data_IF_558707255066
#
_entry.id   IF_558707255066
#
_cell.length_a   1.000
_cell.length_b   1.000
_cell.length_c   1.000
_cell.angle_alpha   90.00
_cell.angle_beta   90.00
_cell.angle_gamma   90.00
#
_symmetry.space_group_name_H-M   'P 1'
#
loop_
_entity.id
_entity.type
_entity.pdbx_description
1 polymer ?
#
# COMPACT_ATOMS: atom_id res chain seq x y z
N UNK A 1 17.47 -38.14 -27.08
CA UNK A 1 16.07 -38.02 -26.73
C UNK A 1 16.25 -37.99 -25.38
N UNK A 2 15.87 -36.92 -24.42
CA UNK A 2 15.39 -36.81 -23.06
C UNK A 2 14.61 -37.67 -22.99
N UNK A 3 14.46 -38.81 -21.53
CA UNK A 3 13.44 -38.89 -21.38
C UNK A 3 12.13 -38.51 -21.26
N UNK A 4 10.99 -38.28 -21.60
CA UNK A 4 9.55 -37.99 -21.24
C UNK A 4 8.92 -38.02 -19.82
N UNK A 5 9.21 -39.03 -19.20
CA UNK A 5 9.26 -39.06 -17.80
C UNK A 5 9.75 -38.12 -16.90
N UNK A 6 11.03 -38.14 -17.68
CA UNK A 6 12.01 -36.91 -16.50
C UNK A 6 11.34 -35.53 -16.18
N UNK A 7 10.89 -34.82 -17.48
CA UNK A 7 10.02 -33.29 -17.54
C UNK A 7 9.13 -33.36 -17.23
N UNK A 8 7.74 -34.50 -17.25
CA UNK A 8 6.06 -34.77 -16.53
C UNK A 8 6.63 -34.49 -15.06
N UNK A 9 7.61 -35.61 -14.57
CA UNK A 9 8.21 -35.36 -13.22
C UNK A 9 8.52 -34.00 -12.45
N UNK A 10 9.56 -33.46 -12.95
CA UNK A 10 10.26 -32.21 -12.92
C UNK A 10 8.74 -30.91 -12.89
N UNK A 11 7.53 -31.19 -13.90
CA UNK A 11 6.83 -30.32 -14.06
C UNK A 11 5.68 -30.74 -12.80
N UNK A 12 5.29 -32.17 -12.53
CA UNK A 12 4.55 -32.20 -11.47
C UNK A 12 5.14 -31.87 -10.12
N UNK A 13 6.05 -31.81 -9.96
CA UNK A 13 7.26 -31.30 -8.76
C UNK A 13 6.87 -29.47 -8.58
N UNK A 14 7.15 -29.05 -9.85
CA UNK A 14 6.90 -27.21 -9.86
C UNK A 14 5.61 -26.92 -9.32
N UNK A 15 4.81 -27.96 -10.01
CA UNK A 15 3.32 -27.44 -9.96
C UNK A 15 2.75 -27.34 -8.78
N UNK A 16 3.30 -28.57 -7.66
CA UNK A 16 2.85 -28.89 -6.21
C UNK A 16 3.62 -28.10 -5.44
N UNK A 17 4.80 -27.70 -5.67
CA UNK A 17 5.15 -26.24 -4.78
C UNK A 17 4.80 -25.26 -5.21
N UNK A 18 4.47 -24.64 -6.51
CA UNK A 18 3.81 -23.43 -6.70
C UNK A 18 2.58 -23.56 -5.95
N UNK A 19 1.85 -24.51 -5.68
CA UNK A 19 0.15 -24.65 -5.51
C UNK A 19 0.69 -24.67 -3.96
N UNK A 20 1.25 -25.46 -3.24
CA UNK A 20 1.76 -25.13 -1.86
C UNK A 20 2.50 -23.82 -1.28
N UNK A 21 2.70 -23.04 -1.85
CA UNK A 21 3.35 -21.84 -1.61
C UNK A 21 2.10 -20.78 -1.65
N UNK A 22 0.86 -20.71 -2.75
CA UNK A 22 -0.27 -20.13 -2.56
C UNK A 22 -1.68 -20.44 -1.27
N UNK A 23 -1.35 -21.61 -1.01
CA UNK A 23 -1.96 -22.26 0.06
C UNK A 23 -1.54 -21.42 1.24
N UNK A 24 0.09 -21.45 1.06
CA UNK A 24 0.53 -20.74 2.41
C UNK A 24 0.06 -19.29 2.33
N UNK A 25 0.47 -18.44 1.29
CA UNK A 25 -0.10 -17.28 1.12
C UNK A 25 -1.50 -16.85 1.83
N UNK A 26 -2.51 -17.82 1.03
CA UNK A 26 -3.93 -17.74 1.17
C UNK A 26 -4.10 -17.85 2.69
N UNK A 27 -3.79 -18.84 3.11
CA UNK A 27 -4.21 -19.30 4.93
C UNK A 27 -3.38 -18.30 5.77
N UNK A 28 -2.58 -17.48 5.13
CA UNK A 28 -1.63 -16.84 6.21
C UNK A 28 -2.68 -15.61 5.92
N UNK A 29 -3.54 -14.59 4.86
CA UNK A 29 -3.61 -13.90 4.91
C UNK A 29 -5.20 -14.25 5.48
N UNK A 30 -6.09 -15.25 5.73
CA UNK A 30 -7.30 -15.36 6.18
C UNK A 30 -6.69 -15.33 8.04
N UNK A 31 -5.66 -16.02 8.51
CA UNK A 31 -5.41 -15.67 9.84
C UNK A 31 -4.86 -13.95 9.91
N UNK A 32 -4.40 -13.74 9.02
CA UNK A 32 -4.15 -12.03 9.35
C UNK A 32 -5.24 -10.79 9.59
N UNK A 33 -6.20 -11.30 8.35
CA UNK A 33 -7.62 -10.75 8.28
C UNK A 33 -8.47 -11.10 9.76
N UNK A 34 -8.17 -12.36 10.21
CA UNK A 34 -9.40 -13.16 11.00
C UNK A 34 -8.60 -12.13 12.39
N UNK A 35 -7.40 -11.94 12.51
CA UNK A 35 -6.19 -11.36 13.85
C UNK A 35 -7.26 -9.71 14.40
N UNK A 36 -7.36 -9.20 12.64
CA UNK A 36 -7.73 -7.67 12.73
C UNK A 36 -8.82 -7.74 13.04
N UNK A 37 -9.75 -8.72 13.00
CA UNK A 37 -11.21 -8.85 13.55
C UNK A 37 -11.32 -8.80 15.04
N UNK A 38 -10.17 -9.67 15.82
CA UNK A 38 -10.11 -9.98 17.57
C UNK A 38 -10.75 -9.03 17.77
N UNK A 39 -10.38 -7.39 17.62
CA UNK A 39 -10.42 -6.03 18.55
C UNK A 39 -11.94 -5.76 18.40
N UNK A 40 -12.20 -5.45 17.21
CA UNK A 40 -13.33 -5.27 16.65
C UNK A 40 -14.66 -6.12 17.72
N UNK A 41 -14.53 -7.55 17.63
CA UNK A 41 -15.39 -8.66 18.19
C UNK A 41 -15.10 -8.27 19.93
N UNK A 42 -14.06 -8.34 20.17
CA UNK A 42 -13.75 -7.66 21.73
C UNK A 42 -15.21 -5.99 22.02
N UNK A 43 -14.79 -5.36 21.15
CA UNK A 43 -15.22 -4.17 21.16
C UNK A 43 -17.22 -4.38 21.59
N UNK A 44 -17.51 -5.26 20.36
CA UNK A 44 -18.66 -5.67 20.56
C UNK A 44 -19.44 -6.40 21.44
N UNK A 45 -18.49 -7.32 22.19
CA UNK A 45 -18.60 -8.32 23.40
C UNK A 45 -18.54 -7.22 24.83
N UNK A 46 -18.21 -5.77 24.54
CA UNK A 46 -18.53 -5.34 26.07
C UNK A 46 -19.40 -3.91 25.88
N UNK A 47 -19.84 -3.82 24.84
CA UNK A 47 -20.55 -2.80 24.54
C UNK A 47 -22.16 -2.90 25.70
N UNK A 48 -21.83 -1.58 26.30
CA UNK A 48 -23.38 -0.98 27.38
C UNK A 48 -24.56 -1.34 26.98
N UNK A 49 -25.28 -1.71 28.00
CA UNK A 49 -26.85 -1.52 27.52
C UNK A 49 -27.23 -0.96 26.82
N UNK A 50 -27.66 -0.99 25.98
CA UNK A 50 -29.01 0.59 25.48
C UNK A 50 -27.96 1.02 24.15
N UNK A 51 -26.86 0.75 24.21
CA UNK A 51 -25.48 1.84 22.72
C UNK A 51 -25.62 0.50 21.81
N UNK A 52 -25.25 0.84 20.57
CA UNK A 52 -24.87 0.81 19.67
C UNK A 52 -23.42 0.59 19.09
N UNK A 53 -22.95 -0.63 18.86
CA UNK A 53 -21.44 -0.36 18.33
C UNK A 53 -21.80 0.18 16.43
N UNK A 54 -20.90 1.03 16.42
CA UNK A 54 -20.70 1.05 15.40
C UNK A 54 -19.85 0.35 14.37
N UNK A 55 -18.78 -0.18 14.96
CA UNK A 55 -17.40 -0.92 14.24
C UNK A 55 -16.72 -0.07 13.92
N UNK A 56 -16.30 0.70 14.67
CA UNK A 56 -15.28 1.76 14.07
C UNK A 56 -14.43 2.08 15.58
N UNK A 57 -13.15 1.54 15.63
CA UNK A 57 -11.90 1.34 16.76
C UNK A 57 -10.46 2.60 16.88
N UNK A 58 -10.92 3.51 15.82
CA UNK A 58 -9.96 4.46 15.65
C UNK A 58 -10.37 5.94 15.03
N UNK A 59 -10.37 6.91 15.16
CA UNK A 59 -10.36 8.39 14.61
C UNK A 59 -11.82 7.76 13.57
N UNK A 60 -13.21 8.15 13.97
CA UNK A 60 -14.20 7.53 13.65
C UNK A 60 -14.39 9.42 13.04
N UNK A 61 -13.99 10.47 13.09
CA UNK A 61 -14.23 11.82 12.24
C UNK A 61 -13.96 11.01 10.89
N UNK A 62 -12.29 11.21 10.81
CA UNK A 62 -11.48 10.50 9.40
C UNK A 62 -12.41 9.69 8.42
N UNK A 63 -12.85 8.24 9.05
CA UNK A 63 -13.86 7.20 8.50
C UNK A 63 -14.85 7.68 8.38
N UNK A 64 -15.75 8.63 9.26
CA UNK A 64 -17.22 9.16 8.44
C UNK A 64 -17.27 9.47 7.32
N UNK A 65 -15.77 10.67 7.20
CA UNK A 65 -15.54 11.05 5.51
C UNK A 65 -15.85 10.22 4.35
N UNK A 66 -15.34 9.08 5.04
CA UNK A 66 -15.88 7.92 3.33
C UNK A 66 -16.77 7.24 3.76
N UNK A 67 -17.37 7.23 4.86
CA UNK A 67 -18.94 6.42 5.34
C UNK A 67 -19.61 8.07 4.46
N UNK A 68 -19.89 8.77 5.05
CA UNK A 68 -20.81 9.90 4.43
C UNK A 68 -20.75 9.81 2.54
N UNK A 69 -19.52 9.18 1.77
CA UNK A 69 -19.75 9.10 0.56
C UNK A 69 -20.36 8.02 0.03
N UNK A 70 -19.84 6.78 1.03
CA UNK A 70 -20.54 5.64 0.93
C UNK A 70 -22.24 5.77 0.76
N UNK A 71 -22.97 6.63 1.97
CA UNK A 71 -23.95 6.95 2.26
C UNK A 71 -24.81 7.70 1.18
N UNK A 72 -23.98 8.86 0.57
CA UNK A 72 -24.75 9.31 -0.94
C UNK A 72 -24.64 7.76 -1.88
N UNK A 73 -23.70 7.47 -2.04
CA UNK A 73 -23.79 5.98 -2.92
C UNK A 73 -25.17 5.35 -3.04
N UNK A 74 -25.41 4.92 -1.98
CA UNK A 74 -26.71 3.79 -1.22
C UNK A 74 -27.93 4.72 -1.60
N UNK A 75 -28.06 6.19 -1.10
CA UNK A 75 -29.07 7.05 -1.74
C UNK A 75 -29.38 7.03 -2.95
N UNK A 76 -28.52 6.31 -3.87
CA UNK A 76 -28.53 7.16 -5.47
C UNK A 76 -27.81 8.00 -6.20
N UNK A 77 -26.65 9.00 -5.51
CA UNK A 77 -25.78 9.74 -5.91
C UNK A 77 -24.95 9.08 -6.70
N UNK A 78 -24.32 9.51 -7.71
CA UNK A 78 -22.91 8.98 -8.26
C UNK A 78 -21.64 10.21 -8.08
N UNK A 79 -22.18 11.20 -7.65
CA UNK A 79 -21.20 12.23 -7.54
C UNK A 79 -21.73 13.14 -6.47
N UNK A 80 -20.55 12.61 -5.39
CA UNK A 80 -20.86 13.00 -3.71
C UNK A 80 -20.55 14.61 -3.47
N UNK A 81 -21.40 15.13 -2.68
CA UNK A 81 -21.15 16.42 -2.17
C UNK A 81 -20.32 15.96 -0.56
N UNK A 82 -19.77 17.36 -0.35
CA UNK A 82 -18.72 18.05 0.92
C UNK A 82 -20.03 17.86 2.13
N UNK A 83 -20.97 17.06 2.81
CA UNK A 83 -21.80 16.94 4.36
C UNK A 83 -20.84 17.66 5.31
N UNK A 84 -19.62 17.97 5.04
CA UNK A 84 -19.02 19.07 6.23
C UNK A 84 -18.25 19.86 6.30
N UNK A 85 -19.93 21.36 5.29
CA UNK A 85 -19.39 21.98 4.82
C UNK A 85 -20.97 22.37 4.85
N UNK A 86 -20.78 24.02 5.64
CA UNK A 86 -22.67 24.64 5.54
C UNK A 86 -22.60 25.38 4.49
N UNK A 87 -21.95 25.27 3.32
CA UNK A 87 -21.63 26.02 2.10
C UNK A 87 -22.35 25.18 1.07
N UNK A 88 -23.66 26.13 0.34
CA UNK A 88 -23.94 24.86 -0.54
C UNK A 88 -23.36 24.54 -1.91
N UNK A 89 -23.58 23.89 -2.17
CA UNK A 89 -22.33 23.38 -3.45
C UNK A 89 -22.89 21.93 -4.11
N UNK A 90 -22.33 21.72 -5.54
CA UNK A 90 -22.93 20.57 -6.17
C UNK A 90 -21.72 19.62 -5.76
N UNK A 91 -22.38 18.49 -6.03
CA UNK A 91 -21.76 16.95 -5.80
C UNK A 91 -20.53 17.01 -6.84
N UNK A 92 -19.47 16.62 -6.75
CA UNK A 92 -18.25 16.86 -7.68
C UNK A 92 -17.46 15.64 -7.75
N UNK A 93 -17.42 15.42 -6.42
CA UNK A 93 -16.80 14.18 -5.96
C UNK A 93 -17.19 12.88 -6.93
N UNK A 94 -16.18 11.81 -7.49
CA UNK A 94 -16.00 10.80 -7.82
C UNK A 94 -15.42 9.09 -7.09
N UNK A 95 -15.88 8.78 -6.33
CA UNK A 95 -14.67 7.21 -5.53
C UNK A 95 -15.62 6.37 -5.63
N UNK A 96 -14.56 5.46 -6.40
CA UNK A 96 -15.10 4.01 -6.66
C UNK A 96 -15.38 3.03 -5.42
N UNK A 97 -14.52 3.30 -4.69
CA UNK A 97 -14.65 2.22 -3.39
C UNK A 97 -15.81 2.62 -2.81
N UNK A 98 -16.67 3.91 -2.31
CA UNK A 98 -17.69 4.19 -2.14
C UNK A 98 -18.74 4.03 -2.79
N UNK A 99 -18.56 4.14 -4.02
CA UNK A 99 -19.58 4.04 -4.85
C UNK A 99 -19.93 2.51 -5.04
N UNK A 100 -18.80 1.49 -4.70
CA UNK A 100 -19.04 -0.33 -4.56
C UNK A 100 -20.03 -0.35 -2.93
N UNK A 101 -19.22 0.41 -1.90
CA UNK A 101 -20.08 -0.08 -0.99
C UNK A 101 -21.58 0.47 -0.87
N UNK A 102 -22.06 1.76 -1.20
CA UNK A 102 -23.05 2.33 -0.90
C UNK A 102 -24.50 1.20 -2.11
N UNK A 103 -23.56 1.06 -3.34
CA UNK A 103 -24.56 0.24 -4.16
C UNK A 103 -24.66 -1.38 -3.51
N UNK A 104 -23.95 -1.67 -2.98
CA UNK A 104 -24.04 -3.09 -2.11
C UNK A 104 -24.69 -2.83 -0.74
N UNK A 105 -24.45 -2.09 -0.28
CA UNK A 105 -25.76 -1.72 0.90
C UNK A 105 -27.25 -1.45 0.18
N UNK A 106 -27.14 -0.68 -1.16
CA UNK A 106 -28.55 -0.62 -1.61
C UNK A 106 -29.01 -2.09 -2.12
N UNK A 107 -28.30 -3.37 -2.38
CA UNK A 107 -28.86 -4.24 -2.73
C UNK A 107 -29.18 -5.63 -1.42
N UNK A 108 -27.45 -5.06 -0.64
CA UNK A 108 -28.19 -6.45 0.14
C UNK A 108 -28.62 -5.89 2.12
N UNK A 109 -28.75 -4.42 1.92
CA UNK A 109 -29.08 -3.59 3.20
C UNK A 109 -27.97 -4.27 4.83
N UNK A 110 -27.00 -4.65 4.36
CA UNK A 110 -25.98 -4.32 5.46
C UNK A 110 -25.43 -3.46 5.44
N UNK A 111 -25.36 -3.10 7.09
CA UNK A 111 -24.82 -1.23 7.18
C UNK A 111 -23.73 -1.05 7.29
N UNK A 112 -23.73 -0.04 6.61
CA UNK A 112 -22.40 0.58 5.48
C UNK A 112 -20.81 0.55 6.98
N UNK A 113 -21.25 0.42 7.91
CA UNK A 113 -19.94 0.42 8.91
C UNK A 113 -19.40 -0.88 8.82
N UNK A 114 -20.49 -1.81 8.32
CA UNK A 114 -19.38 -3.68 8.62
C UNK A 114 -19.49 -3.66 6.81
N UNK A 115 -19.81 -3.33 6.25
CA UNK A 115 -19.43 -3.36 4.33
C UNK A 115 -18.22 -2.22 4.63
N UNK A 116 -18.08 -1.27 4.86
CA UNK A 116 -16.70 -0.70 5.02
C UNK A 116 -15.27 -1.22 5.98
N UNK A 117 -15.83 -2.37 7.18
CA UNK A 117 -14.89 -3.19 7.75
C UNK A 117 -14.92 -4.55 6.86
N UNK A 118 -15.37 -4.82 6.19
CA UNK A 118 -15.92 -6.11 4.90
C UNK A 118 -15.19 -5.87 4.04
N UNK A 119 -14.59 -4.40 3.61
CA UNK A 119 -13.97 -3.60 2.25
C UNK A 119 -12.50 -3.87 2.86
N UNK A 120 -12.19 -2.91 4.05
CA UNK A 120 -11.04 -3.40 5.16
C UNK A 120 -10.36 -4.75 4.73
N UNK A 121 -11.01 -5.83 4.90
CA UNK A 121 -10.87 -7.18 5.29
C UNK A 121 -10.24 -7.65 3.72
N UNK A 122 -11.15 -7.40 2.83
CA UNK A 122 -10.76 -7.98 0.99
C UNK A 122 -9.60 -7.15 1.00
N UNK A 123 -9.45 -5.79 1.16
CA UNK A 123 -8.18 -4.93 0.63
C UNK A 123 -6.93 -5.71 1.64
N UNK A 124 -6.80 -6.16 3.04
CA UNK A 124 -5.98 -6.53 3.67
C UNK A 124 -5.32 -8.28 3.13
N UNK A 125 -6.58 -8.69 2.53
CA UNK A 125 -6.18 -10.42 1.94
C UNK A 125 -5.96 -9.68 0.66
N UNK A 126 -5.92 -8.82 -0.01
CA UNK A 126 -5.63 -8.75 -1.22
C UNK A 126 -3.96 -8.33 -1.20
N UNK A 127 -3.67 -7.19 -0.53
CA UNK A 127 -2.68 -7.26 -0.03
C UNK A 127 -1.56 -7.98 0.85
N UNK A 128 -2.10 -9.00 1.34
CA UNK A 128 -0.68 -10.21 1.53
C UNK A 128 -0.67 -11.52 0.13
N UNK A 129 -1.45 -11.42 -0.46
CA UNK A 129 -1.49 -11.85 -2.16
C UNK A 129 -0.66 -11.14 -3.15
N UNK A 130 -1.01 -9.44 -2.55
CA UNK A 130 -0.08 -8.95 -3.42
C UNK A 130 1.42 -8.91 -3.23
N UNK A 131 1.66 -8.49 -2.02
CA UNK A 131 2.58 -8.73 -1.33
C UNK A 131 3.64 -9.87 -1.86
N UNK A 132 3.02 -11.17 -1.91
CA UNK A 132 3.82 -12.64 -2.13
C UNK A 132 4.22 -12.67 -3.19
N UNK A 133 2.88 -11.80 -4.28
CA UNK A 133 3.69 -11.74 -5.36
C UNK A 133 4.54 -10.85 -5.59
N UNK A 134 4.92 -9.97 -5.25
CA UNK A 134 6.68 -9.08 -4.99
C UNK A 134 6.78 -9.94 -4.84
N UNK A 135 7.06 -10.48 -3.43
CA UNK A 135 8.10 -11.22 -3.03
C UNK A 135 8.65 -12.61 -4.47
N UNK A 136 7.43 -13.30 -4.53
CA UNK A 136 8.67 -14.28 -5.39
C UNK A 136 8.77 -13.76 -7.18
N UNK A 137 8.26 -12.12 -7.26
CA UNK A 137 9.47 -11.67 -8.17
C UNK A 137 10.57 -11.26 -7.66
N UNK A 138 10.73 -10.92 -6.40
CA UNK A 138 11.59 -10.00 -5.86
C UNK A 138 12.84 -11.06 -5.32
N UNK A 139 12.38 -12.26 -4.33
CA UNK A 139 13.13 -13.16 -3.75
C UNK A 139 13.30 -14.37 -4.29
N UNK A 140 14.43 -15.04 -4.15
CA UNK A 140 14.68 -16.66 -4.79
C UNK A 140 13.65 -17.40 -3.91
N UNK A 141 14.36 -17.60 -2.52
CA UNK A 141 14.11 -18.07 -1.01
C UNK A 141 12.83 -18.32 -0.65
N UNK A 142 11.99 -19.48 -0.27
CA UNK A 142 10.50 -19.50 0.04
C UNK A 142 10.47 -18.75 1.89
N UNK A 143 11.38 -19.50 2.66
CA UNK A 143 11.58 -18.83 3.41
C UNK A 143 11.20 -17.47 3.78
N UNK A 144 12.09 -16.49 2.80
CA UNK A 144 12.48 -15.14 2.62
C UNK A 144 10.94 -14.10 2.61
N UNK A 145 10.50 -15.06 1.00
CA UNK A 145 9.41 -14.58 0.81
C UNK A 145 7.80 -14.72 2.03
N UNK A 146 8.16 -15.52 2.91
CA UNK A 146 7.24 -15.66 3.87
C UNK A 146 7.35 -14.61 4.76
N UNK A 147 9.12 -14.43 5.24
CA UNK A 147 9.14 -13.79 6.40
C UNK A 147 9.10 -11.90 6.00
N UNK A 148 8.72 -11.46 4.48
CA UNK A 148 8.47 -10.75 4.40
C UNK A 148 7.20 -9.97 4.18
N UNK A 149 6.01 -11.41 3.85
CA UNK A 149 4.73 -11.35 4.33
C UNK A 149 4.71 -10.77 5.97
N UNK A 150 4.88 -11.48 6.81
CA UNK A 150 5.14 -11.74 8.04
C UNK A 150 5.45 -10.33 8.64
N UNK A 151 6.89 -9.87 8.39
CA UNK A 151 7.37 -8.70 9.39
C UNK A 151 6.42 -7.81 8.37
N UNK A 152 6.23 -7.76 7.06
CA UNK A 152 5.22 -6.84 6.65
C UNK A 152 3.73 -6.22 7.26
N UNK A 153 3.06 -7.67 7.74
CA UNK A 153 1.64 -7.71 8.80
C UNK A 153 1.86 -7.56 10.30
N UNK A 154 3.22 -7.64 10.61
CA UNK A 154 3.15 -7.70 12.18
C UNK A 154 4.71 -6.87 12.65
N UNK A 155 5.30 -6.32 11.82
CA UNK A 155 6.30 -4.70 12.23
C UNK A 155 5.49 -3.72 12.17
N UNK A 156 5.98 -3.30 13.29
CA UNK A 156 5.68 -2.18 13.60
C UNK A 156 6.86 -0.98 13.95
N UNK A 157 7.08 0.20 14.21
CA UNK A 157 7.78 1.33 15.40
C UNK A 157 8.23 0.92 16.40
N UNK A 158 8.72 1.73 17.19
CA UNK A 158 8.88 2.13 18.87
C UNK A 158 7.32 3.27 19.19
N UNK A 159 6.45 3.15 18.30
CA UNK A 159 5.57 3.51 18.79
C UNK A 159 4.71 2.81 20.11
N UNK A 160 4.43 1.47 20.29
CA UNK A 160 4.59 0.78 21.78
C UNK A 160 5.46 1.25 22.93
N UNK A 161 6.78 1.72 22.85
CA UNK A 161 7.79 1.75 23.41
C UNK A 161 7.44 3.40 24.27
N UNK A 162 6.94 4.38 23.37
CA UNK A 162 6.69 5.65 23.42
C UNK A 162 5.33 5.49 24.58
N UNK A 163 4.53 4.78 24.21
CA UNK A 163 3.25 4.43 24.79
C UNK A 163 3.19 4.29 26.13
N UNK A 164 4.41 3.03 26.19
CA UNK A 164 4.77 2.42 27.35
C UNK A 164 5.55 3.48 28.39
N UNK A 165 6.59 4.10 28.04
CA UNK A 165 7.42 4.94 28.75
C UNK A 165 5.92 5.90 29.19
N UNK A 166 5.22 6.26 28.28
CA UNK A 166 4.42 7.33 29.28
C UNK A 166 3.15 6.97 29.85
N UNK A 167 2.57 5.73 29.79
CA UNK A 167 1.49 5.26 30.26
C UNK A 167 1.92 4.97 31.69
N UNK A 168 3.10 3.80 31.81
CA UNK A 168 3.60 2.81 32.74
C UNK A 168 4.56 3.73 33.67
N UNK A 169 5.15 4.56 33.35
CA UNK A 169 6.41 5.32 33.63
C UNK A 169 6.56 6.44 33.65
N UNK A 170 5.54 7.15 32.93
CA UNK A 170 5.23 8.61 33.05
C UNK A 170 6.37 9.26 32.28
N UNK A 171 7.21 8.76 31.89
CA UNK A 171 8.15 8.94 30.66
C UNK A 171 7.58 9.84 29.21
N UNK A 172 7.71 11.43 29.23
CA UNK A 172 7.29 11.74 28.25
C UNK A 172 8.06 11.52 26.81
N UNK A 173 7.75 11.09 26.05
CA UNK A 173 8.58 10.77 24.52
C UNK A 173 7.87 11.20 23.75
N UNK A 174 8.26 11.62 22.76
CA UNK A 174 7.89 12.26 21.38
C UNK A 174 7.09 10.85 21.03
N UNK A 175 5.61 11.24 20.73
CA UNK A 175 4.88 10.38 20.34
C UNK A 175 4.81 10.17 18.76
N UNK A 176 5.27 8.78 18.21
CA UNK A 176 5.42 8.16 17.13
C UNK A 176 3.88 8.26 15.77
N UNK A 177 4.26 7.88 14.61
CA UNK A 177 2.97 7.92 14.05
C UNK A 177 2.02 7.16 14.25
N UNK A 178 2.44 5.75 15.38
CA UNK A 178 1.39 4.98 14.90
C UNK A 178 0.44 4.82 16.06
N UNK A 179 0.57 5.84 16.97
CA UNK A 179 0.57 5.88 18.42
C UNK A 179 0.06 7.17 19.07
N UNK A 180 -0.05 8.31 18.05
CA UNK A 180 0.27 9.88 18.24
C UNK A 180 -1.57 10.28 17.66
N UNK A 181 -2.30 10.76 19.01
CA UNK A 181 -3.77 11.36 18.45
C UNK A 181 -3.75 12.14 17.28
N UNK A 182 -2.79 13.27 17.16
CA UNK A 182 -2.79 14.08 16.13
C UNK A 182 -2.05 13.57 15.25
N UNK A 183 -1.57 12.65 15.03
CA UNK A 183 -0.37 12.25 14.34
C UNK A 183 -0.23 10.57 13.57
N UNK A 184 -1.39 9.78 14.37
CA UNK A 184 -1.73 8.58 13.64
C UNK A 184 -1.94 8.79 12.23
N UNK A 185 -0.62 7.52 11.54
CA UNK A 185 -1.06 7.52 10.24
C UNK A 185 -0.72 6.41 9.93
N UNK A 186 -2.35 5.80 9.57
CA UNK A 186 -2.43 4.29 9.02
C UNK A 186 -1.72 4.16 7.67
N UNK A 187 -1.83 5.07 7.14
CA UNK A 187 -0.65 5.00 5.37
C UNK A 187 0.72 4.54 5.99
N UNK A 188 1.36 4.98 6.73
CA UNK A 188 2.67 4.52 7.09
C UNK A 188 3.00 3.29 7.23
N UNK A 189 1.81 2.83 7.73
CA UNK A 189 1.90 1.42 8.77
C UNK A 189 0.92 0.00 8.56
N UNK A 190 1.34 -1.26 8.03
CA UNK A 190 0.45 -1.91 7.16
C UNK A 190 -0.56 -2.58 8.24
N UNK A 191 0.09 -2.94 9.77
CA UNK A 191 -0.23 -3.32 10.72
C UNK A 191 -1.68 -2.19 10.85
N UNK A 192 -1.62 -1.62 10.83
CA UNK A 192 -2.49 -0.07 11.46
C UNK A 192 -3.53 0.22 10.29
N UNK A 193 -3.18 0.57 9.06
CA UNK A 193 -4.09 0.81 8.58
C UNK A 193 -5.00 -0.66 8.15
N UNK A 194 -4.20 -1.91 7.92
CA UNK A 194 -4.90 -3.05 8.12
C UNK A 194 -6.14 -3.37 8.93
N UNK A 195 -5.72 -2.84 10.22
CA UNK A 195 -6.37 -2.45 11.64
C UNK A 195 -7.67 -1.67 11.34
N UNK A 196 -7.55 -0.01 11.18
CA UNK A 196 -8.33 0.72 11.05
C UNK A 196 -9.07 1.22 9.91
N UNK A 197 -7.88 1.15 8.52
CA UNK A 197 -8.27 2.14 7.73
C UNK A 197 -8.56 1.36 5.91
N UNK A 198 -9.74 1.41 5.92
CA UNK A 198 -9.92 0.27 5.04
C UNK A 198 -9.67 1.08 3.36
N UNK A 199 -9.31 2.73 3.28
CA UNK A 199 -8.69 3.59 2.12
C UNK A 199 -7.31 3.09 2.27
N UNK A 200 -6.42 3.43 3.18
CA UNK A 200 -5.05 3.23 3.21
C UNK A 200 -4.74 1.93 2.90
N UNK A 201 -5.45 1.05 3.02
CA UNK A 201 -4.90 -0.42 2.93
C UNK A 201 -4.96 -1.68 1.89
N UNK A 202 -6.35 -0.33 1.00
CA UNK A 202 -6.40 -0.55 0.13
C UNK A 202 -5.83 -0.10 -1.19
N UNK A 203 -5.23 1.37 -0.65
CA UNK A 203 -4.01 2.07 -1.95
C UNK A 203 -2.82 1.34 -1.25
N UNK A 204 -2.69 0.62 -0.32
CA UNK A 204 -1.27 -0.05 -0.12
C UNK A 204 -1.39 -1.49 -0.87
N UNK A 205 -2.60 -2.09 -1.17
CA UNK A 205 -3.13 -3.33 -1.96
C UNK A 205 -2.41 -3.06 -3.53
N UNK A 206 -2.97 -1.84 -3.79
CA UNK A 206 -3.22 -1.29 -5.17
C UNK A 206 -2.04 -1.18 -5.81
N UNK A 207 -1.15 -0.35 -5.02
CA UNK A 207 0.35 0.12 -5.37
C UNK A 207 1.31 -1.02 -5.28
N UNK A 208 1.32 -1.99 -4.27
CA UNK A 208 1.90 -3.42 -4.22
C UNK A 208 1.24 -4.54 -5.86
N UNK A 209 0.30 -4.46 -5.55
CA UNK A 209 0.10 -4.87 -7.00
C UNK A 209 0.18 -4.21 -8.14
N UNK A 210 0.55 -3.18 -8.41
CA UNK A 210 1.24 -2.36 -9.22
C UNK A 210 2.57 -2.72 -9.48
N UNK A 211 3.26 -3.11 -8.42
CA UNK A 211 4.56 -3.25 -8.24
C UNK A 211 4.74 -4.43 -8.62
N UNK A 212 4.03 -5.49 -8.06
CA UNK A 212 4.55 -6.80 -8.22
C UNK A 212 3.81 -7.05 -10.23
N UNK A 213 3.37 -6.15 -10.47
CA UNK A 213 2.93 -6.70 -12.05
C UNK A 213 4.31 -6.17 -12.69
N UNK A 214 4.64 -4.75 -12.29
CA UNK A 214 5.62 -4.55 -13.12
C UNK A 214 6.97 -4.94 -12.69
N UNK A 215 7.26 -5.58 -11.51
CA UNK A 215 8.65 -7.28 -11.75
C UNK A 215 8.12 -7.88 -12.16
N UNK A 216 7.07 -8.85 -12.43
CA UNK A 216 6.69 -9.41 -13.16
C UNK A 216 7.15 -9.35 -15.26
N UNK A 217 6.76 -7.91 -14.96
CA UNK A 217 6.83 -7.38 -16.45
C UNK A 217 8.52 -7.07 -17.02
N UNK A 218 9.02 -6.62 -15.96
CA UNK A 218 10.70 -6.69 -16.24
C UNK A 218 11.29 -7.93 -16.40
N UNK A 219 10.76 -9.04 -15.97
CA UNK A 219 10.99 -10.61 -15.72
C UNK A 219 10.90 -11.01 -17.07
N UNK A 220 9.75 -10.65 -17.57
CA UNK A 220 9.09 -11.38 -18.41
C UNK A 220 8.54 -10.46 -20.24
N UNK A 221 8.92 -9.78 -19.78
CA UNK A 221 7.94 -8.62 -20.71
C UNK A 221 6.39 -8.98 -21.38
N UNK A 222 6.02 -9.76 -20.80
CA UNK A 222 4.74 -9.80 -20.88
C UNK A 222 3.83 -8.31 -20.68
N UNK A 223 3.55 -7.95 -22.10
CA UNK A 223 2.79 -6.46 -21.49
C UNK A 223 1.17 -7.09 -20.82
N UNK A 224 0.96 -8.00 -20.39
CA UNK A 224 -0.52 -8.24 -19.47
C UNK A 224 -0.15 -7.82 -18.32
N UNK A 225 1.00 -7.57 -17.74
CA UNK A 225 1.26 -7.23 -16.53
C UNK A 225 1.17 -5.72 -16.42
N UNK A 226 1.54 -5.22 -17.79
CA UNK A 226 1.69 -3.86 -17.95
C UNK A 226 -0.63 -3.18 -18.22
N UNK A 227 -1.30 -4.30 -18.77
CA UNK A 227 -2.38 -3.93 -18.59
C UNK A 227 -3.17 -4.19 -17.25
N UNK A 228 -2.70 -5.03 -16.48
CA UNK A 228 -3.21 -4.70 -14.95
C UNK A 228 -2.21 -3.90 -14.17
N UNK A 229 -0.98 -3.27 -14.38
CA UNK A 229 -0.65 -1.90 -14.16
C UNK A 229 -1.72 -1.22 -14.05
N UNK A 230 -2.07 -0.85 -15.46
CA UNK A 230 -2.25 0.51 -16.09
C UNK A 230 -4.19 0.47 -15.10
N UNK A 231 -4.87 -0.71 -15.18
CA UNK A 231 -6.52 -0.65 -14.70
C UNK A 231 -5.74 -0.42 -12.65
N UNK A 232 -5.06 -0.93 -12.37
CA UNK A 232 -4.43 -0.99 -10.75
C UNK A 232 -4.20 0.57 -10.52
N UNK A 233 -3.82 0.72 -11.43
CA UNK A 233 -3.30 2.58 -11.73
C UNK A 233 -4.51 3.74 -11.94
N UNK A 234 -5.07 3.15 -12.48
CA UNK A 234 -6.15 3.86 -12.39
C UNK A 234 -7.48 3.92 -11.39
N UNK A 235 -7.51 2.46 -10.46
CA UNK A 235 -8.24 2.27 -9.49
C UNK A 235 -7.38 3.36 -8.34
N UNK A 236 -6.49 3.10 -8.25
CA UNK A 236 -5.44 3.68 -7.00
C UNK A 236 -5.68 5.19 -7.54
N UNK A 237 -5.06 5.77 -8.36
CA UNK A 237 -5.73 7.18 -8.68
C UNK A 237 -6.89 7.62 -8.33
N UNK A 238 -8.37 6.91 -8.53
CA UNK A 238 -9.57 7.55 -7.80
C UNK A 238 -9.62 6.93 -6.54
N UNK A 239 -9.01 5.66 -5.78
CA UNK A 239 -9.54 5.55 -4.46
C UNK A 239 -8.44 6.49 -3.79
N UNK A 240 -6.70 6.57 -4.08
CA UNK A 240 -5.87 7.10 -2.93
C UNK A 240 -5.45 8.50 -4.26
N UNK A 241 -5.46 9.50 -4.43
CA UNK A 241 -5.10 10.45 -5.01
C UNK A 241 -3.71 11.11 -4.82
N UNK A 242 -3.59 11.24 -3.69
CA UNK A 242 -2.06 11.40 -3.70
C UNK A 242 -1.09 10.54 -3.86
N UNK A 243 -1.35 8.84 -3.64
CA UNK A 243 -0.51 7.88 -4.10
C UNK A 243 -0.59 7.78 -5.48
N UNK A 244 -1.02 7.92 -6.22
CA UNK A 244 -0.43 8.22 -7.63
C UNK A 244 0.35 8.92 -8.06
N UNK A 245 0.36 10.27 -7.29
CA UNK A 245 1.05 11.54 -7.49
C UNK A 245 2.52 10.71 -6.59
N UNK A 246 3.05 10.32 -5.66
CA UNK A 246 3.77 9.30 -5.41
C UNK A 246 4.50 8.74 -5.96
N UNK A 247 3.40 7.46 -7.01
CA UNK A 247 4.05 6.70 -8.23
C UNK A 247 5.03 7.06 -8.80
N UNK A 248 4.56 8.36 -8.76
CA UNK A 248 5.33 9.07 -10.73
C UNK A 248 6.94 9.28 -10.11
N UNK A 249 6.87 9.94 -8.53
CA UNK A 249 8.17 9.92 -8.23
C UNK A 249 9.16 8.95 -8.13
N UNK A 250 7.86 7.71 -7.80
CA UNK A 250 8.82 6.27 -7.47
C UNK A 250 8.96 5.70 -8.57
N UNK A 251 8.27 5.70 -9.73
CA UNK A 251 8.92 5.05 -11.06
C UNK A 251 9.70 5.75 -11.65
N UNK A 252 9.66 7.40 -11.82
CA UNK A 252 11.24 8.25 -12.04
C UNK A 252 12.28 7.95 -11.06
N UNK A 253 12.24 7.92 -10.21
CA UNK A 253 13.46 7.41 -9.30
C UNK A 253 13.87 6.04 -9.34
N UNK A 254 12.79 4.83 -9.80
CA UNK A 254 13.45 3.98 -9.68
C UNK A 254 13.93 3.66 -11.24
N UNK A 255 13.54 4.15 -12.32
CA UNK A 255 14.48 4.07 -13.37
C UNK A 255 15.46 4.68 -13.56
N UNK A 256 16.33 6.14 -12.77
CA UNK A 256 16.95 6.33 -12.78
C UNK A 256 18.24 4.99 -11.90
N UNK A 257 17.62 4.55 -10.73
CA UNK A 257 18.47 4.06 -10.18
C UNK A 257 18.61 2.04 -11.48
N UNK A 258 17.44 1.97 -11.66
CA UNK A 258 17.94 0.99 -13.34
C UNK A 258 19.02 1.37 -13.69
N UNK A 259 19.20 2.36 -14.45
CA UNK A 259 20.01 2.77 -15.26
C UNK A 259 21.46 2.78 -14.61
N UNK A 260 21.36 3.36 -13.27
CA UNK A 260 22.69 3.13 -12.74
C UNK A 260 23.39 1.95 -12.34
N UNK A 261 22.58 1.18 -11.78
CA UNK A 261 22.62 -0.19 -11.70
C UNK A 261 23.11 -1.31 -12.67
N UNK A 262 22.62 -0.37 -13.87
CA UNK A 262 23.04 -1.51 -15.07
C UNK A 262 23.95 -1.28 -15.27
N UNK A 263 24.61 0.11 -15.43
CA UNK A 263 26.08 0.63 -15.92
C UNK A 263 26.86 -0.03 -15.14
N UNK A 264 26.27 0.44 -13.65
CA UNK A 264 27.52 -0.35 -12.68
C UNK A 264 27.99 -2.22 -12.88
N UNK A 265 26.79 -2.68 -13.19
CA UNK A 265 26.96 -4.48 -13.68
C UNK A 265 27.89 -4.22 -15.09
N UNK A 266 27.70 -3.56 -16.14
CA UNK A 266 28.05 -3.78 -17.51
C UNK A 266 29.79 -3.61 -16.74
N UNK A 267 30.28 -2.07 -16.20
CA UNK A 267 31.50 -1.95 -15.51
C UNK A 267 32.13 -2.96 -14.97
N UNK A 268 31.85 -3.74 -14.44
CA UNK A 268 32.31 -4.93 -13.92
C UNK A 268 32.13 -6.13 -14.70
N UNK A 269 32.10 -5.98 -15.75
CA UNK A 269 32.23 -6.93 -17.13
C UNK A 269 31.20 -8.25 -17.02
N UNK A 270 29.96 -8.22 -15.69
CA UNK A 270 29.01 -9.09 -15.52
C UNK A 270 28.15 -9.34 -16.59
N UNK A 271 28.32 -9.31 -17.77
CA UNK A 271 27.38 -9.01 -19.04
C UNK A 271 26.99 -10.73 -19.49
N UNK A 272 25.75 -10.88 -19.31
CA UNK A 272 25.41 -11.84 -20.06
C UNK A 272 23.65 -12.41 -19.96
N UNK A 273 23.01 -11.37 -19.39
CA UNK A 273 21.25 -11.60 -19.98
C UNK A 273 20.75 -10.20 -20.25
N UNK A 274 19.91 -9.81 -20.91
CA UNK A 274 18.90 -9.16 -21.62
C UNK A 274 18.20 -7.60 -20.70
N UNK A 275 18.72 -7.79 -19.36
CA UNK A 275 18.55 -6.25 -18.37
C UNK A 275 18.07 -4.90 -19.00
N UNK A 276 19.72 -4.90 -20.11
CA UNK A 276 19.89 -3.70 -20.45
C UNK A 276 19.14 -3.41 -21.69
N UNK A 277 18.08 -4.27 -22.15
CA UNK A 277 17.69 -4.08 -23.15
C UNK A 277 16.38 -3.42 -23.85
N UNK A 278 15.95 -2.62 -22.87
CA UNK A 278 14.74 -1.05 -22.77
C UNK A 278 14.67 -0.77 -22.06
N UNK A 279 15.50 0.07 -20.97
CA UNK A 279 15.49 1.08 -20.67
C UNK A 279 14.45 2.13 -21.23
N UNK A 280 14.45 2.26 -22.58
CA UNK A 280 13.53 3.01 -22.96
C UNK A 280 11.95 2.74 -23.32
N UNK A 281 11.58 1.30 -23.21
CA UNK A 281 11.02 1.07 -22.90
C UNK A 281 10.11 0.71 -21.46
N UNK A 282 10.62 0.51 -20.72
CA UNK A 282 10.82 0.60 -19.45
C UNK A 282 10.19 2.18 -18.74
N UNK A 283 10.86 3.19 -18.80
CA UNK A 283 10.45 4.56 -19.37
C UNK A 283 8.59 4.45 -19.58
N UNK A 284 8.63 4.03 -21.00
CA UNK A 284 7.55 4.41 -21.56
C UNK A 284 6.66 3.73 -21.06
N UNK A 285 6.60 2.06 -20.26
CA UNK A 285 6.13 1.92 -19.69
C UNK A 285 5.18 2.53 -18.28
N UNK A 286 6.44 2.85 -17.61
CA UNK A 286 6.28 3.77 -16.64
C UNK A 286 5.81 4.91 -16.76
N UNK A 287 5.60 5.66 -18.07
CA UNK A 287 4.75 6.94 -18.38
C UNK A 287 3.21 6.21 -18.29
N UNK A 288 3.22 5.39 -19.23
CA UNK A 288 1.68 5.02 -19.46
C UNK A 288 1.35 4.42 -18.33
N UNK A 289 1.98 3.72 -17.43
CA UNK A 289 0.96 3.44 -15.93
C UNK A 289 0.61 4.41 -15.04
N UNK A 290 1.70 5.70 -14.82
CA UNK A 290 1.82 6.98 -14.14
C UNK A 290 0.63 7.87 -14.46
N UNK A 291 0.37 7.73 -16.20
CA UNK A 291 -0.80 8.41 -16.80
C UNK A 291 -2.23 7.84 -16.64
N UNK A 292 -2.05 6.52 -16.21
CA UNK A 292 -3.26 5.90 -16.01
C UNK A 292 -3.58 6.01 -13.95
N UNK A 293 -2.46 6.23 -13.59
CA UNK A 293 -2.87 6.92 -12.45
C UNK A 293 -3.20 8.09 -12.46
N UNK A 294 -3.04 9.24 -12.80
CA UNK A 294 -3.57 10.78 -12.96
C UNK A 294 -4.51 10.46 -13.93
N UNK A 295 -5.27 9.28 -14.40
CA UNK A 295 -6.61 9.61 -15.33
C UNK A 295 -7.22 9.35 -14.42
N UNK A 296 -7.03 8.22 -13.51
CA UNK A 296 -8.08 7.85 -12.11
C UNK A 296 -8.25 8.94 -11.33
N UNK A 297 -7.61 10.03 -11.19
CA UNK A 297 -7.25 10.75 -10.53
C UNK A 297 -7.97 12.19 -11.00
N UNK A 298 -8.34 12.12 -12.18
CA UNK A 298 -8.70 13.22 -13.21
C UNK A 298 -10.60 13.65 -12.71
N UNK A 299 -11.00 12.69 -11.68
CA UNK A 299 -12.77 13.63 -11.20
C UNK A 299 -12.12 14.07 -10.44
N UNK A 300 -11.49 13.67 -8.88
CA UNK A 300 -10.97 14.63 -7.95
C UNK A 300 -10.40 16.07 -8.64
N UNK A 301 -9.71 16.03 -9.28
CA UNK A 301 -8.84 17.21 -10.30
C UNK A 301 -9.65 18.17 -9.87
N UNK A 302 -10.82 17.71 -10.97
CA UNK A 302 -11.77 18.72 -11.77
C UNK A 302 -12.99 19.12 -10.64
N UNK A 303 -13.06 18.37 -9.63
CA UNK A 303 -13.86 18.77 -7.97
C UNK A 303 -12.63 19.82 -7.60
N UNK A 304 -11.79 19.56 -7.23
CA UNK A 304 -10.66 20.80 -6.64
C UNK A 304 -10.63 21.92 -7.53
N UNK A 305 -10.22 21.95 -8.57
CA UNK A 305 -10.64 23.05 -9.97
C UNK A 305 -12.14 24.00 -9.38
N UNK A 306 -12.92 23.27 -9.55
CA UNK A 306 -14.30 23.29 -9.78
C UNK A 306 -15.04 24.31 -8.54
N UNK A 307 -14.66 23.60 -7.62
CA UNK A 307 -15.49 24.02 -6.22
C UNK A 307 -15.08 24.29 -4.88
N UNK A 308 -14.93 25.51 -4.49
CA UNK A 308 -14.63 25.94 -3.63
C UNK A 308 -14.47 24.90 -2.14
N UNK A 309 -15.60 24.80 -1.79
CA UNK A 309 -15.23 23.70 -0.70
C UNK A 309 -14.30 22.46 -0.79
N UNK A 310 -14.30 21.80 -1.89
CA UNK A 310 -13.36 20.84 -2.28
C UNK A 310 -12.11 21.15 -1.98
N UNK A 311 -11.45 22.65 -2.82
CA UNK A 311 -10.75 23.05 -2.99
C UNK A 311 -9.89 24.01 -1.75
N UNK A 312 -10.62 23.89 -0.74
CA UNK A 312 -10.66 24.48 0.72
C UNK A 312 -10.36 22.98 1.28
N UNK A 313 -10.81 22.20 1.44
CA UNK A 313 -10.64 20.34 2.05
C UNK A 313 -9.20 19.89 1.65
N UNK A 314 -9.07 20.26 0.58
CA UNK A 314 -7.66 19.72 -0.10
C UNK A 314 -6.11 20.56 -0.06
N UNK A 315 -6.68 21.69 0.46
CA UNK A 315 -5.71 22.50 1.25
C UNK A 315 -5.63 22.67 2.57
N UNK A 316 -6.04 21.74 3.29
CA UNK A 316 -6.41 21.06 4.69
C UNK A 316 -4.35 20.39 4.71
N UNK A 317 -3.79 21.17 5.97
CA UNK A 317 -2.47 20.54 6.00
C UNK A 317 -1.69 19.33 6.73
N UNK A 318 -1.56 18.96 6.00
CA UNK A 318 -1.06 17.13 6.78
C UNK A 318 0.39 17.12 6.65
N UNK A 319 1.28 18.25 7.20
CA UNK A 319 2.53 18.41 7.28
C UNK A 319 3.49 16.83 7.25
N UNK A 320 4.68 16.82 6.83
CA UNK A 320 5.05 15.60 7.25
C UNK A 320 5.61 15.59 8.50
N UNK A 321 5.75 15.04 9.19
CA UNK A 321 6.83 14.91 10.62
C UNK A 321 8.26 14.62 10.47
N UNK A 322 9.03 15.37 11.18
CA UNK A 322 10.38 15.27 11.42
C UNK A 322 10.93 13.90 10.64
N UNK A 323 12.09 13.45 9.95
CA UNK A 323 12.55 12.34 10.06
C UNK A 323 12.92 11.59 10.93
N UNK A 324 13.30 11.92 11.74
CA UNK A 324 13.49 11.05 12.89
C UNK A 324 12.57 10.25 13.53
N UNK A 325 11.54 11.42 13.44
CA UNK A 325 9.70 10.53 14.00
C UNK A 325 9.40 9.30 13.25
N UNK A 326 9.62 9.67 11.79
CA UNK A 326 9.86 8.46 10.61
C UNK A 326 10.53 7.34 11.04
N UNK A 327 11.61 8.08 11.16
CA UNK A 327 12.57 6.89 11.29
C UNK A 327 12.81 5.93 12.47
N UNK A 328 12.25 6.68 13.70
CA UNK A 328 12.01 5.60 14.83
C UNK A 328 10.39 4.86 15.17
N UNK A 329 9.09 5.50 13.63
CA UNK A 329 7.96 4.45 14.06
C UNK A 329 7.95 3.56 13.06
N UNK A 330 9.17 3.54 12.48
CA UNK A 330 9.87 1.96 11.56
C UNK A 330 10.41 1.38 12.10
N UNK A 331 11.28 1.91 13.32
CA UNK A 331 11.78 0.87 14.65
C UNK A 331 12.97 0.36 13.86
N UNK A 332 12.76 -1.08 14.50
CA UNK A 332 13.93 -1.97 13.55
C UNK A 332 13.93 -2.10 12.32
N UNK A 333 12.91 -2.02 11.74
CA UNK A 333 12.84 -2.39 10.00
C UNK A 333 13.69 -1.63 9.33
N UNK A 334 13.69 -0.44 10.35
CA UNK A 334 14.83 0.71 9.41
C UNK A 334 16.12 0.33 9.32
N UNK A 335 16.57 -0.55 10.60
CA UNK A 335 17.95 -0.83 10.87
C UNK A 335 17.79 -2.43 9.80
N UNK A 336 17.08 -3.03 9.70
CA UNK A 336 17.29 -4.20 9.12
C UNK A 336 17.37 -3.87 7.72
N UNK A 337 16.15 -2.75 7.15
CA UNK A 337 16.35 -2.29 5.80
C UNK A 337 17.68 -1.73 4.85
N UNK A 338 18.74 -0.95 6.11
CA UNK A 338 19.60 -0.53 6.00
C UNK A 338 21.09 -1.51 5.59
N UNK A 339 20.72 -3.07 6.49
CA UNK A 339 21.66 -3.91 6.49
C UNK A 339 21.62 -5.04 5.47
N UNK A 340 19.43 -4.78 5.02
CA UNK A 340 19.34 -5.28 3.63
C UNK A 340 20.12 -4.97 2.54
N UNK A 341 19.95 -3.38 2.07
CA UNK A 341 20.66 -3.06 1.37
C UNK A 341 22.05 -3.42 1.27
N UNK A 342 22.85 -3.03 2.23
CA UNK A 342 24.16 -3.82 2.37
C UNK A 342 24.61 -4.81 1.82
N UNK A 343 23.91 -6.03 2.07
CA UNK A 343 24.06 -7.50 1.50
C UNK A 343 23.18 -7.39 -0.11
N UNK A 344 22.09 -6.07 -0.16
CA UNK A 344 21.65 -6.58 -1.63
C UNK A 344 22.82 -6.16 -2.53
N UNK A 345 23.63 -4.69 -2.29
CA UNK A 345 24.49 -4.75 -3.23
C UNK A 345 25.49 -5.74 -3.39
N UNK A 346 25.75 -6.27 -2.30
CA UNK A 346 27.01 -7.35 -2.57
C UNK A 346 26.59 -8.56 -3.06
N UNK A 347 25.34 -9.24 -2.97
CA UNK A 347 24.63 -10.19 -3.71
C UNK A 347 24.31 -9.53 -4.73
N UNK A 348 24.29 -8.87 -5.36
CA UNK A 348 23.46 -8.37 -6.52
C UNK A 348 22.16 -8.07 -6.84
N UNK A 349 21.81 -8.34 -6.07
CA UNK A 349 19.84 -8.32 -6.13
C UNK A 349 19.66 -7.78 -6.85
N UNK A 350 18.95 -8.03 -7.53
CA UNK A 350 18.32 -7.74 -8.95
C UNK A 350 16.60 -6.58 -8.54
N UNK A 351 16.32 -6.74 -7.70
CA UNK A 351 15.19 -5.95 -6.77
C UNK A 351 15.35 -4.58 -6.36
N UNK A 352 16.90 -4.40 -6.24
CA UNK A 352 17.06 -3.52 -5.61
C UNK A 352 16.83 -2.11 -6.14
N UNK A 353 17.20 -1.95 -7.32
CA UNK A 353 16.82 -0.61 -7.54
C UNK A 353 15.36 -0.23 -7.53
N UNK A 354 14.37 -1.39 -7.52
CA UNK A 354 13.06 -1.00 -7.44
C UNK A 354 13.08 -0.46 -5.80
N UNK A 355 13.43 -1.53 -5.13
CA UNK A 355 13.15 -0.69 -3.33
C UNK A 355 13.97 0.49 -2.98
N UNK A 356 14.91 0.49 -4.05
CA UNK A 356 15.46 1.98 -3.41
C UNK A 356 14.63 3.04 -3.89
N UNK A 357 14.08 2.96 -5.76
CA UNK A 357 13.33 3.74 -6.40
C UNK A 357 12.30 3.91 -5.14
N UNK A 358 11.65 3.04 -4.81
CA UNK A 358 10.19 3.06 -4.04
C UNK A 358 10.51 3.76 -3.09
N UNK A 359 11.52 3.49 -2.03
CA UNK A 359 11.81 4.92 -0.42
C UNK A 359 11.56 5.66 -1.17
N UNK A 360 12.97 6.21 -1.86
CA UNK A 360 13.27 7.50 -1.95
C UNK A 360 12.61 8.62 -3.03
N UNK A 361 11.61 7.74 -3.47
CA UNK A 361 10.32 7.90 -4.47
C UNK A 361 9.20 8.43 -3.33
N UNK A 362 8.80 7.85 -2.40
CA UNK A 362 8.03 8.40 -1.20
C UNK A 362 8.82 9.31 -0.71
N UNK A 363 9.85 9.17 0.02
CA UNK A 363 10.96 9.92 0.50
C UNK A 363 10.73 11.51 -0.15
N UNK A 364 11.02 11.41 -1.88
CA UNK A 364 10.94 13.00 -2.23
C UNK A 364 9.30 13.74 -2.09
N UNK A 365 8.32 12.70 -2.55
CA UNK A 365 7.05 12.72 -2.59
C UNK A 365 6.52 13.57 -1.06
N UNK A 366 7.18 12.96 0.01
CA UNK A 366 6.62 13.05 1.82
C UNK A 366 7.17 14.83 1.97
N UNK A 367 8.34 15.62 0.58
CA UNK A 367 8.46 16.96 1.01
C UNK A 367 8.40 18.14 -0.52
N UNK A 368 7.47 17.45 -1.23
CA UNK A 368 7.32 18.61 -2.42
C UNK A 368 5.94 19.31 -1.62
N UNK A 369 6.43 20.72 -1.84
CA UNK A 369 5.35 21.66 -1.50
C UNK A 369 3.78 21.58 -2.15
N UNK A 370 3.06 20.88 -1.17
CA UNK A 370 1.92 20.88 -0.39
C UNK A 370 1.27 20.40 -0.05
N UNK A 371 -0.39 20.57 0.39
CA UNK A 371 -0.75 20.60 2.02
C UNK A 371 -0.82 19.12 2.19
N UNK A 372 -1.06 17.86 0.97
CA UNK A 372 -1.24 16.87 1.74
C UNK A 372 0.23 15.69 2.24
N UNK A 373 1.41 16.40 2.39
CA UNK A 373 2.89 15.61 2.34
C UNK A 373 2.91 14.36 2.51
N UNK A 374 1.58 13.92 4.25
CA UNK A 374 2.15 13.22 4.76
C UNK A 374 1.61 11.84 4.58
N UNK A 375 0.66 12.46 3.85
CA UNK A 375 -0.41 11.35 2.94
C UNK A 375 0.09 10.64 2.02
N UNK A 376 1.23 11.17 1.08
CA UNK A 376 2.37 10.65 0.02
C UNK A 376 3.04 9.25 0.84
N UNK A 377 3.57 9.52 2.06
CA UNK A 377 4.02 8.37 2.94
C UNK A 377 3.59 6.76 2.70
N UNK A 378 2.40 6.49 2.11
CA UNK A 378 1.75 5.63 1.40
C UNK A 378 2.37 3.86 1.40
N UNK A 379 2.74 3.32 1.29
CA UNK A 379 3.71 1.91 0.87
C UNK A 379 4.51 2.13 1.78
N UNK A 380 4.97 3.19 2.10
CA UNK A 380 6.67 2.95 2.32
C UNK A 380 7.27 2.43 3.46
N UNK A 381 6.31 1.32 4.07
CA UNK A 381 6.75 0.58 4.80
C UNK A 381 6.44 -1.11 4.22
N UNK A 382 6.34 -1.19 2.83
CA UNK A 382 6.52 -2.56 1.77
C UNK A 382 7.72 -2.76 1.61
N UNK A 383 8.37 -1.75 0.88
CA UNK A 383 10.30 -1.78 0.64
C UNK A 383 10.88 -2.06 1.53
N UNK A 384 11.06 -1.23 2.99
CA UNK A 384 11.41 -1.63 3.71
C UNK A 384 11.36 -3.01 4.39
N UNK A 385 10.22 -3.44 4.67
CA UNK A 385 9.80 -4.96 4.93
C UNK A 385 10.51 -6.07 4.31
N UNK A 386 10.62 -5.68 2.97
CA UNK A 386 11.01 -6.18 1.73
C UNK A 386 13.18 -6.04 2.04
N UNK A 387 13.59 -5.02 1.96
CA UNK A 387 14.70 -5.38 2.11
C UNK A 387 15.16 -5.93 3.73
N UNK A 388 14.26 -5.63 4.80
CA UNK A 388 14.63 -6.60 5.61
C UNK A 388 14.31 -8.03 5.66
N UNK A 389 13.44 -8.66 5.41
CA UNK A 389 13.39 -9.53 4.57
C UNK A 389 14.28 -10.18 3.85
N UNK A 390 14.82 -9.71 3.05
CA UNK A 390 16.53 -10.20 1.87
C UNK A 390 17.17 -10.39 3.12
N UNK A 391 17.42 -9.18 4.08
CA UNK A 391 18.53 -9.14 4.82
C UNK A 391 18.90 -10.33 5.98
N UNK A 392 17.98 -11.41 6.69
CA UNK A 392 17.30 -12.50 7.05
C UNK A 392 17.58 -13.66 6.06
#
# INVERSE_FOLDING_TARGET
>A
MIPETTQAQSKGEWIDSHRNEWRWAITFAFIFVALTWLPYLMAYAIVPSGMHYFWLLGNPDDQNVHLMWARQAADGAWRFKDLYTTESHPGMFVHSLMLAIGWLHRGTRVPLHLLYQFTRSVAAFGLCLTAYALARSCIATIPARRLFVLILCFSSGFGWFTWLCRSMFNINLPLLVDVSPELMMPEAITFLAGLVAPLAITGMALATGIMACMMQFTRTHHFKFVAYSVILAMLLGNVHTYVAVALVAVFAVWWVFHIIWCAWLQHLRLNQTNFTGNSLTLAGVFIVVALAGALGALPQWLAFRADPAFRMKALTPTLTPPVWILCASYGFITLLALIGIGIAVRTRWHALPMALGWIVGIAISIYLPVSFQRKMIEGLHIPLCLLAAYAC
#
